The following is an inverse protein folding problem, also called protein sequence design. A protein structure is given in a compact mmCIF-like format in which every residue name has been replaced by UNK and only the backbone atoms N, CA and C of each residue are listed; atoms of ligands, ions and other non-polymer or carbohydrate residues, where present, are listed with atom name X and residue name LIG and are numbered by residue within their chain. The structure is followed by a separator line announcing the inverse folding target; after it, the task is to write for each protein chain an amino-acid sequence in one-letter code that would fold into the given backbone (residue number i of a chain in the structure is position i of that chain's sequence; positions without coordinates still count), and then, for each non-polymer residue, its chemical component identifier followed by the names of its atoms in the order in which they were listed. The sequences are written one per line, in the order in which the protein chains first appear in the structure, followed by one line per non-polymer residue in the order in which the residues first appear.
data_IF_058968216100
#
_entry.id   IF_058968216100
#
_cell.length_a   1.000
_cell.length_b   1.000
_cell.length_c   1.000
_cell.angle_alpha   90.00
_cell.angle_beta   90.00
_cell.angle_gamma   90.00
#
_symmetry.space_group_name_H-M   'P 1'
#
loop_
_entity.id
_entity.type
_entity.pdbx_description
1 polymer ?
#
# COMPACT_ATOMS: atom_id res chain seq x y z
N UNK A 1 57.15 79.61 -28.87
CA UNK A 1 56.19 78.82 -27.36
C UNK A 1 54.92 78.42 -27.99
N UNK A 2 54.68 77.47 -27.74
CA UNK A 2 53.09 77.02 -28.64
C UNK A 2 52.78 75.79 -27.32
N UNK A 3 51.75 76.28 -26.68
CA UNK A 3 51.30 75.10 -26.42
C UNK A 3 50.01 74.40 -26.34
N UNK A 4 50.98 73.02 -26.66
CA UNK A 4 49.64 71.97 -26.73
C UNK A 4 48.86 71.71 -25.84
N UNK A 5 47.35 71.63 -25.89
CA UNK A 5 46.29 71.24 -24.67
C UNK A 5 46.41 69.80 -25.27
N UNK A 6 46.03 68.63 -24.25
CA UNK A 6 45.77 67.52 -24.61
C UNK A 6 44.38 67.76 -23.97
N UNK A 7 42.97 67.03 -24.88
CA UNK A 7 42.54 66.56 -24.05
C UNK A 7 41.93 65.00 -24.40
N UNK A 8 41.62 64.44 -23.17
CA UNK A 8 41.30 63.70 -22.78
C UNK A 8 40.06 63.23 -22.52
N UNK A 9 39.55 62.31 -23.54
CA UNK A 9 38.24 62.22 -23.72
C UNK A 9 38.37 60.47 -22.75
N UNK A 10 37.57 60.61 -21.55
CA UNK A 10 36.88 59.57 -20.80
C UNK A 10 35.77 58.65 -21.27
N UNK A 11 35.99 57.53 -21.63
CA UNK A 11 34.92 56.62 -22.19
C UNK A 11 34.11 56.26 -20.85
N UNK A 12 33.35 56.35 -20.10
CA UNK A 12 32.19 56.22 -19.15
C UNK A 12 31.75 54.46 -19.83
N UNK A 13 33.17 53.27 -19.79
CA UNK A 13 32.34 52.21 -19.90
C UNK A 13 30.83 51.70 -19.12
N UNK A 14 29.48 52.06 -18.99
CA UNK A 14 28.81 51.53 -18.22
C UNK A 14 28.48 49.63 -18.11
N UNK A 15 29.51 49.22 -17.87
CA UNK A 15 29.52 47.17 -17.30
C UNK A 15 27.56 47.43 -16.21
N UNK A 16 27.37 47.09 -17.53
CA UNK A 16 25.56 46.46 -17.49
C UNK A 16 25.89 45.26 -16.45
N UNK A 17 25.90 44.92 -15.33
CA UNK A 17 26.13 43.85 -14.67
C UNK A 17 24.11 43.06 -14.77
N UNK A 18 24.27 42.55 -16.25
CA UNK A 18 23.27 41.13 -16.13
C UNK A 18 23.48 40.40 -14.80
N UNK A 19 22.63 40.13 -14.03
CA UNK A 19 22.83 39.02 -12.87
C UNK A 19 22.27 37.94 -14.01
N UNK A 20 23.16 37.08 -14.18
CA UNK A 20 22.25 35.87 -14.77
C UNK A 20 21.62 35.38 -13.75
N UNK A 21 20.02 35.24 -13.96
CA UNK A 21 19.21 34.71 -13.41
C UNK A 21 19.14 33.63 -13.21
N UNK A 22 19.78 32.38 -12.28
CA UNK A 22 20.39 31.67 -11.78
C UNK A 22 19.17 30.78 -11.84
N UNK A 23 18.66 30.40 -12.77
CA UNK A 23 17.89 29.56 -12.85
C UNK A 23 17.91 27.74 -11.85
N UNK A 24 17.78 28.16 -11.08
CA UNK A 24 17.64 26.68 -9.92
C UNK A 24 16.93 26.22 -10.52
N UNK A 25 17.02 25.02 -11.38
CA UNK A 25 16.76 23.85 -11.62
C UNK A 25 15.65 23.29 -10.39
N UNK A 26 14.48 23.58 -10.39
CA UNK A 26 13.45 22.83 -9.52
C UNK A 26 13.79 21.71 -9.03
N UNK A 27 14.94 20.87 -8.28
CA UNK A 27 15.35 20.02 -8.14
C UNK A 27 13.79 18.66 -7.85
N UNK A 28 12.91 18.30 -8.50
CA UNK A 28 11.93 17.47 -7.96
C UNK A 28 10.39 17.53 -7.52
N UNK A 29 10.32 16.58 -7.15
CA UNK A 29 9.04 17.22 -5.78
C UNK A 29 10.04 17.67 -4.34
N UNK A 30 9.42 18.45 -4.19
CA UNK A 30 9.77 19.10 -2.64
C UNK A 30 8.37 19.10 -1.83
N UNK A 31 8.20 18.24 -0.37
CA UNK A 31 7.13 18.07 0.38
C UNK A 31 6.88 18.98 1.42
N UNK A 32 5.56 19.65 1.87
CA UNK A 32 5.53 19.95 3.07
C UNK A 32 4.69 19.06 3.98
N UNK A 33 4.91 18.39 5.02
CA UNK A 33 4.37 17.96 6.09
C UNK A 33 3.08 18.35 6.46
N UNK A 34 1.64 18.45 5.99
CA UNK A 34 0.17 18.80 6.44
C UNK A 34 0.08 18.21 7.86
N UNK A 35 -0.44 17.23 8.07
CA UNK A 35 -0.63 15.91 9.05
C UNK A 35 0.13 14.68 8.54
N UNK A 36 0.96 13.98 10.10
CA UNK A 36 1.33 13.32 10.26
C UNK A 36 0.58 12.26 11.67
N UNK A 37 0.45 11.30 11.36
CA UNK A 37 -0.02 10.28 12.20
C UNK A 37 1.50 9.07 12.81
N UNK A 38 1.29 8.61 14.00
CA UNK A 38 2.20 7.71 14.31
C UNK A 38 2.25 6.79 13.66
N UNK A 39 3.61 6.12 13.06
CA UNK A 39 3.58 4.66 12.44
C UNK A 39 5.08 4.07 13.49
N UNK A 40 5.07 2.25 12.91
CA UNK A 40 5.88 1.89 13.56
C UNK A 40 7.11 2.36 12.50
N UNK A 41 8.27 1.45 12.86
CA UNK A 41 9.24 1.14 11.91
C UNK A 41 9.04 0.66 10.38
N UNK A 42 9.62 1.08 9.49
CA UNK A 42 9.84 0.15 8.13
C UNK A 42 10.04 -0.74 7.88
N UNK A 43 9.18 -1.65 7.82
CA UNK A 43 9.76 -3.39 7.20
C UNK A 43 10.56 -3.78 6.11
N UNK A 44 10.78 -4.72 5.68
CA UNK A 44 10.92 -5.28 4.64
C UNK A 44 10.48 -6.24 4.15
N UNK A 45 9.33 -6.32 3.43
CA UNK A 45 8.49 -8.09 3.34
C UNK A 45 9.68 -8.89 1.83
N UNK A 46 10.23 -7.74 1.63
CA UNK A 46 11.59 -8.25 0.20
C UNK A 46 10.70 -9.49 -0.84
N UNK A 47 11.20 -10.35 -0.94
CA UNK A 47 10.17 -11.27 -2.36
C UNK A 47 9.40 -12.42 -1.34
N UNK A 48 8.44 -12.14 -0.38
CA UNK A 48 7.08 -13.09 0.09
C UNK A 48 5.82 -12.54 -0.30
N UNK A 49 6.17 -11.99 -1.24
CA UNK A 49 4.81 -11.76 -1.50
C UNK A 49 3.44 -11.56 -0.32
N UNK A 50 4.05 -11.04 0.77
CA UNK A 50 2.64 -11.40 1.54
C UNK A 50 2.76 -9.69 2.00
N UNK A 51 2.50 -8.78 1.07
CA UNK A 51 2.24 -7.08 1.30
C UNK A 51 1.06 -7.00 2.51
N UNK A 52 -0.05 -7.63 2.12
CA UNK A 52 -1.54 -7.89 2.78
C UNK A 52 -0.99 -7.98 4.31
N UNK A 53 -0.04 -8.71 4.66
CA UNK A 53 0.27 -9.36 6.15
C UNK A 53 0.92 -7.64 6.71
N UNK A 54 1.98 -7.33 5.69
CA UNK A 54 3.04 -6.45 6.45
C UNK A 54 2.31 -4.74 6.27
N UNK A 55 1.23 -4.94 5.81
CA UNK A 55 0.78 -3.86 5.35
C UNK A 55 -0.52 -3.37 6.93
N UNK A 56 -1.22 -4.50 6.75
CA UNK A 56 -2.62 -4.59 7.59
C UNK A 56 -2.12 -4.89 9.06
N UNK A 57 -0.94 -5.51 9.36
CA UNK A 57 -0.07 -5.58 11.16
C UNK A 57 0.21 -4.39 10.73
N UNK A 58 1.02 -3.43 10.18
CA UNK A 58 1.30 -1.73 10.40
C UNK A 58 0.66 -1.18 10.19
N UNK A 59 -0.78 -1.57 9.46
CA UNK A 59 -1.89 -0.51 10.11
C UNK A 59 -2.67 -0.95 11.65
N UNK A 60 -2.36 -2.01 12.03
CA UNK A 60 -2.68 -2.67 13.74
C UNK A 60 -2.13 -1.95 14.47
N UNK A 61 -0.75 -1.94 14.44
CA UNK A 61 0.91 -1.43 15.05
C UNK A 61 0.52 -0.07 14.99
N UNK A 62 0.00 0.78 14.40
CA UNK A 62 -0.02 2.45 14.44
C UNK A 62 -1.47 2.58 15.17
N UNK A 63 -2.78 2.19 15.01
CA UNK A 63 -3.51 2.24 15.78
C UNK A 63 -3.20 1.81 17.16
N UNK A 64 -2.42 0.80 17.56
CA UNK A 64 -2.08 0.33 19.21
C UNK A 64 -1.19 2.21 19.53
N UNK A 65 -0.36 2.19 18.70
CA UNK A 65 0.19 3.71 19.16
C UNK A 65 -0.80 4.40 19.37
N UNK A 66 -1.51 5.18 18.38
CA UNK A 66 -3.12 6.17 18.29
C UNK A 66 -3.59 5.38 19.66
N UNK A 67 -3.99 4.37 20.31
CA UNK A 67 -4.74 3.93 21.41
C UNK A 67 -3.73 4.30 22.72
N UNK A 68 -2.84 4.38 22.65
CA UNK A 68 -1.32 4.78 23.76
C UNK A 68 -1.37 3.63 24.15
N UNK A 69 -1.39 2.64 23.23
CA UNK A 69 -0.17 0.95 24.36
C UNK A 69 0.56 0.78 23.87
N UNK A 70 1.59 2.00 23.40
CA UNK A 70 2.82 2.14 22.82
C UNK A 70 3.41 1.20 21.19
N UNK A 71 4.40 1.01 21.07
CA UNK A 71 5.07 0.20 20.11
C UNK A 71 5.11 -1.19 20.24
N UNK A 72 4.53 -1.98 19.19
CA UNK A 72 4.43 -3.54 18.92
C UNK A 72 5.10 -3.56 17.76
N UNK A 73 5.90 -4.72 17.86
CA UNK A 73 6.26 -5.65 16.01
C UNK A 73 5.39 -6.79 16.37
N UNK A 74 4.44 -7.08 15.38
CA UNK A 74 3.40 -8.32 15.20
C UNK A 74 3.92 -8.80 14.05
N UNK A 75 3.96 -10.47 14.05
CA UNK A 75 4.84 -11.19 13.42
C UNK A 75 3.61 -11.25 12.49
N UNK A 76 3.96 -10.97 11.17
CA UNK A 76 3.52 -10.65 9.90
C UNK A 76 3.58 -12.73 9.65
N UNK A 77 4.53 -13.43 9.26
CA UNK A 77 4.35 -15.00 9.28
C UNK A 77 3.60 -16.06 10.24
N UNK A 78 3.54 -15.34 11.17
CA UNK A 78 1.53 -16.12 11.98
C UNK A 78 0.96 -16.03 11.04
N UNK A 79 0.77 -14.88 10.86
CA UNK A 79 -0.83 -14.58 10.02
C UNK A 79 -0.79 -15.49 8.73
N UNK A 80 0.41 -15.19 7.76
CA UNK A 80 0.68 -15.78 6.65
C UNK A 80 0.51 -17.60 6.81
N UNK A 81 1.24 -18.08 7.83
CA UNK A 81 1.17 -19.38 8.16
C UNK A 81 -0.77 -20.14 8.35
N UNK A 82 -1.38 -19.19 9.14
CA UNK A 82 -2.79 -19.18 9.58
C UNK A 82 -3.32 -19.17 8.08
N UNK A 83 -3.40 -18.16 7.55
CA UNK A 83 -3.93 -17.90 6.54
C UNK A 83 -3.48 -18.37 5.30
N UNK A 84 -2.36 -19.26 4.50
CA UNK A 84 -2.19 -19.99 3.92
C UNK A 84 -2.53 -21.24 3.69
N UNK A 85 -2.44 -21.62 5.13
CA UNK A 85 -3.33 -23.34 5.61
C UNK A 85 -4.74 -23.50 5.31
N UNK A 86 -5.40 -22.58 5.42
CA UNK A 86 -7.18 -22.08 5.28
C UNK A 86 -7.28 -21.87 3.86
N UNK A 87 -6.48 -21.26 2.96
CA UNK A 87 -6.67 -20.71 1.59
C UNK A 87 -6.67 -22.43 1.10
N UNK A 88 -5.50 -23.33 0.99
CA UNK A 88 -5.31 -24.12 0.56
C UNK A 88 -6.34 -25.52 1.61
N UNK A 89 -6.85 -25.60 2.25
CA UNK A 89 -7.90 -26.15 2.60
C UNK A 89 -9.47 -25.56 1.49
N UNK A 90 -9.54 -24.39 1.43
CA UNK A 90 -10.39 -23.61 0.47
C UNK A 90 -10.08 -24.01 -0.83
N UNK A 91 -8.86 -24.45 -1.59
CA UNK A 91 -8.91 -24.64 -2.42
C UNK A 91 -9.04 -25.93 -2.80
N UNK A 92 -8.84 -26.62 -1.83
CA UNK A 92 -9.19 -28.54 -2.00
C UNK A 92 -10.47 -28.30 -1.71
N UNK A 93 -11.40 -27.89 -1.23
CA UNK A 93 -12.93 -28.04 -1.19
C UNK A 93 -13.20 -27.48 -2.65
N UNK A 94 -12.81 -26.86 -3.30
CA UNK A 94 -13.65 -26.39 -4.88
C UNK A 94 -12.44 -26.44 -5.62
N UNK A 95 -11.78 -28.66 -5.06
CA UNK A 95 -11.52 -29.05 -6.15
C UNK A 95 -9.91 -28.28 -7.20
N UNK A 96 -9.77 -27.61 -6.72
CA UNK A 96 -8.36 -26.29 -7.53
C UNK A 96 -9.19 -25.40 -8.37
N UNK A 97 -10.66 -25.22 -8.46
CA UNK A 97 -11.25 -24.59 -9.57
C UNK A 97 -10.81 -23.04 -8.73
N UNK A 98 -10.21 -22.78 -7.42
CA UNK A 98 -10.33 -20.98 -6.78
C UNK A 98 -8.78 -21.00 -6.70
N UNK A 99 -8.91 -19.40 -6.58
CA UNK A 99 -7.35 -19.57 -6.51
C UNK A 99 -6.35 -19.70 -5.26
N UNK A 100 -5.09 -20.14 -5.38
CA UNK A 100 -3.85 -20.46 -4.63
C UNK A 100 -2.38 -19.60 -4.79
N UNK A 101 -2.77 -18.78 -4.20
CA UNK A 101 -1.61 -17.89 -4.62
C UNK A 101 -1.20 -17.52 -3.10
N UNK A 102 0.45 -16.53 -2.83
CA UNK A 102 0.95 -16.07 -1.80
C UNK A 102 0.00 -14.88 -1.22
N UNK A 103 -0.99 -13.93 -1.89
CA UNK A 103 -1.29 -13.40 -1.77
C UNK A 103 -2.37 -13.28 -0.90
N UNK A 104 -3.13 -11.98 -0.43
CA UNK A 104 -4.07 -12.13 0.36
C UNK A 104 -4.98 -10.86 0.42
N UNK A 105 -6.17 -10.43 1.68
CA UNK A 105 -6.56 -9.48 1.68
C UNK A 105 -6.70 -8.68 3.29
N UNK A 106 -7.14 -7.64 3.29
CA UNK A 106 -6.90 -7.04 4.75
C UNK A 106 -7.98 -7.81 5.75
N UNK A 107 -9.02 -8.79 5.16
CA UNK A 107 -9.76 -9.57 5.56
C UNK A 107 -9.12 -10.78 6.63
N UNK A 108 -8.28 -10.85 5.65
CA UNK A 108 -7.20 -11.99 6.56
C UNK A 108 -6.83 -11.84 7.73
N UNK A 109 -6.62 -10.64 7.97
CA UNK A 109 -5.51 -10.02 9.28
C UNK A 109 -7.19 -9.94 10.30
N UNK A 110 -8.23 -9.57 9.79
CA UNK A 110 -9.23 -9.52 10.70
C UNK A 110 -9.52 -10.95 11.17
N UNK A 111 -10.01 -11.59 10.09
CA UNK A 111 -10.24 -13.43 10.15
C UNK A 111 -9.14 -14.18 11.44
N UNK A 112 -7.56 -13.97 11.35
CA UNK A 112 -6.56 -14.13 11.88
C UNK A 112 -6.37 -13.39 13.28
N UNK A 113 -6.77 -12.64 13.45
CA UNK A 113 -7.33 -11.73 14.94
C UNK A 113 -7.97 -12.55 15.28
N UNK A 114 -9.48 -12.91 14.98
CA UNK A 114 -10.98 -13.31 15.68
C UNK A 114 -10.21 -14.38 16.03
N UNK A 115 -9.91 -15.59 15.03
CA UNK A 115 -9.70 -17.24 15.01
C UNK A 115 -8.76 -17.60 15.53
N UNK A 116 -7.69 -16.71 15.67
CA UNK A 116 -6.48 -17.67 15.76
C UNK A 116 -5.35 -16.36 16.78
N UNK A 117 -6.00 -15.18 17.12
CA UNK A 117 -4.96 -14.50 17.97
C UNK A 117 -4.11 -13.61 16.94
N UNK A 118 -2.88 -13.33 17.77
CA UNK A 118 -1.47 -12.74 17.15
C UNK A 118 -0.59 -12.96 17.91
N UNK A 119 1.02 -13.09 17.39
CA UNK A 119 1.88 -12.94 18.25
C UNK A 119 2.99 -12.24 18.00
N UNK A 120 3.71 -11.19 18.88
CA UNK A 120 4.92 -10.27 18.74
C UNK A 120 5.84 -10.99 17.56
N UNK A 121 6.42 -10.20 16.63
CA UNK A 121 7.34 -10.52 15.82
C UNK A 121 8.62 -11.49 16.48
N UNK A 122 8.78 -11.18 17.79
CA UNK A 122 9.82 -12.45 18.17
C UNK A 122 10.23 -13.55 18.70
N UNK A 123 8.39 -14.00 18.76
CA UNK A 123 7.68 -15.46 19.22
C UNK A 123 7.62 -16.28 17.55
N UNK A 124 7.46 -15.47 17.09
CA UNK A 124 7.94 -16.02 15.87
C UNK A 124 8.03 -15.50 14.50
N UNK A 125 9.95 -15.07 14.65
CA UNK A 125 10.41 -14.52 13.33
C UNK A 125 10.05 -14.86 12.04
N UNK A 126 9.35 -16.11 11.29
CA UNK A 126 9.45 -16.33 10.37
C UNK A 126 9.82 -16.76 9.42
N UNK A 127 11.25 -16.54 9.43
CA UNK A 127 12.59 -17.40 8.72
C UNK A 127 13.19 -18.12 9.40
N UNK A 128 13.16 -19.36 9.07
CA UNK A 128 13.86 -20.93 9.66
C UNK A 128 14.93 -21.38 8.47
N UNK A 129 15.39 -20.33 7.12
CA UNK A 129 16.24 -20.40 6.63
C UNK A 129 17.67 -19.63 6.44
N UNK A 130 18.68 -19.64 5.88
CA UNK A 130 19.95 -18.56 5.94
C UNK A 130 20.09 -17.27 5.63
N UNK A 131 19.15 -16.59 5.58
CA UNK A 131 18.43 -15.44 4.50
C UNK A 131 18.20 -14.47 6.19
N UNK A 132 18.15 -13.28 5.92
CA UNK A 132 18.10 -12.14 6.75
C UNK A 132 16.43 -11.19 6.34
N UNK A 133 15.97 -11.89 5.47
CA UNK A 133 14.82 -11.32 5.12
C UNK A 133 13.65 -12.30 4.18
N UNK A 134 12.79 -12.31 4.36
CA UNK A 134 11.45 -13.37 3.67
C UNK A 134 12.10 -13.08 2.34
N UNK A 135 12.06 -15.00 2.11
CA UNK A 135 12.23 -15.10 0.81
C UNK A 135 11.21 -16.54 0.49
N UNK A 136 9.91 -16.39 0.02
CA UNK A 136 8.97 -17.25 -0.13
C UNK A 136 9.11 -18.35 -1.56
N UNK A 137 9.82 -17.76 -3.06
CA UNK A 137 9.63 -18.49 -3.46
C UNK A 137 9.88 -19.72 -4.03
N UNK A 138 10.77 -20.32 -2.72
CA UNK A 138 10.86 -22.47 -3.20
C UNK A 138 9.78 -22.57 -2.21
N UNK A 139 9.12 -21.99 -0.88
CA UNK A 139 7.91 -22.54 -0.06
C UNK A 139 6.62 -22.23 -0.95
N UNK A 140 6.38 -20.93 -1.44
CA UNK A 140 5.09 -20.89 -2.83
C UNK A 140 5.02 -22.20 -3.53
N UNK A 141 6.21 -22.22 -4.52
CA UNK A 141 6.53 -23.22 -5.21
C UNK A 141 5.86 -24.32 -4.80
N UNK A 142 6.78 -24.97 -3.61
CA UNK A 142 6.43 -26.42 -3.24
C UNK A 142 4.59 -26.78 -2.49
N UNK A 143 4.50 -25.39 -1.67
CA UNK A 143 2.95 -25.43 -0.90
C UNK A 143 2.26 -25.53 -2.42
N UNK A 144 2.16 -25.03 -3.19
CA UNK A 144 1.52 -25.09 -4.50
C UNK A 144 1.50 -26.27 -4.88
N UNK A 145 2.48 -26.85 -5.42
CA UNK A 145 2.93 -28.61 -6.21
C UNK A 145 2.27 -29.12 -5.17
N UNK A 146 2.21 -29.17 -3.64
CA UNK A 146 1.51 -30.61 -3.14
C UNK A 146 0.34 -30.16 -2.76
N UNK A 147 -0.17 -28.74 -3.02
CA UNK A 147 -1.43 -28.42 -2.69
C UNK A 147 -2.17 -28.93 -4.17
N UNK A 148 -1.71 -28.93 -5.20
CA UNK A 148 -2.02 -29.12 -6.09
C UNK A 148 -2.49 -30.79 -6.04
N UNK A 149 -1.43 -31.50 -6.12
CA UNK A 149 -1.41 -33.08 -6.27
C UNK A 149 -2.46 -33.63 -5.37
N UNK A 150 -2.68 -32.91 -4.02
CA UNK A 150 -3.63 -33.15 -3.78
C UNK A 150 -5.55 -32.82 -4.31
N UNK A 151 -5.30 -31.52 -4.52
CA UNK A 151 -6.82 -30.97 -5.21
C UNK A 151 -7.01 -31.61 -6.71
N UNK A 152 -5.95 -31.67 -7.28
CA UNK A 152 -6.08 -32.08 -8.64
C UNK A 152 -5.92 -33.81 -9.11
N UNK A 153 -5.40 -34.33 -7.87
CA UNK A 153 -5.12 -35.85 -7.82
C UNK A 153 -5.92 -36.58 -8.50
N UNK A 154 -5.82 -37.46 -9.35
CA UNK A 154 -7.02 -38.28 -9.12
C UNK A 154 -7.17 -39.55 -7.89
N UNK A 155 -7.71 -38.67 -7.21
CA UNK A 155 -8.37 -39.74 -5.62
C UNK A 155 -9.75 -39.66 -5.80
N UNK A 156 -10.01 -40.85 -5.13
CA UNK A 156 -11.23 -40.80 -5.13
C UNK A 156 -11.79 -40.53 -3.07
N UNK A 157 -10.91 -40.26 -2.42
CA UNK A 157 -11.20 -40.19 -1.12
C UNK A 157 -9.96 -39.24 -0.50
N UNK A 158 -9.84 -38.52 0.16
CA UNK A 158 -9.07 -37.97 0.87
C UNK A 158 -8.65 -38.34 2.19
N UNK A 159 -7.49 -38.05 2.93
CA UNK A 159 -7.32 -38.70 4.15
C UNK A 159 -6.66 -37.12 5.19
N UNK A 160 -6.83 -36.96 6.23
CA UNK A 160 -6.91 -35.53 6.81
C UNK A 160 -5.52 -35.19 6.76
N UNK A 161 -4.34 -36.24 6.26
CA UNK A 161 -2.97 -36.07 6.81
C UNK A 161 -2.30 -35.17 5.79
N UNK A 162 -3.29 -34.96 4.75
CA UNK A 162 -2.31 -34.21 3.97
C UNK A 162 -2.30 -32.46 4.47
N UNK A 163 -3.20 -32.20 5.47
CA UNK A 163 -3.23 -30.97 5.86
C UNK A 163 -2.26 -30.72 7.00
N UNK A 164 -1.48 -32.28 7.59
CA UNK A 164 -0.57 -32.01 8.54
C UNK A 164 0.92 -31.45 7.80
N UNK A 165 0.79 -32.40 6.38
CA UNK A 165 1.88 -32.37 5.29
C UNK A 165 2.37 -31.25 5.16
N UNK A 166 1.16 -30.53 4.81
CA UNK A 166 1.45 -28.81 4.38
C UNK A 166 1.67 -28.31 5.51
N UNK A 167 1.19 -27.85 6.81
CA UNK A 167 1.44 -27.64 8.04
C UNK A 167 2.83 -27.79 7.77
N UNK A 168 3.84 -28.63 8.08
CA UNK A 168 4.42 -29.13 8.69
C UNK A 168 5.75 -28.47 7.02
N UNK A 169 4.90 -28.19 5.96
CA UNK A 169 5.58 -27.13 4.70
C UNK A 169 5.92 -25.77 5.73
N UNK A 170 5.06 -25.39 5.85
CA UNK A 170 5.01 -24.01 6.23
C UNK A 170 6.04 -23.68 7.66
N UNK A 171 5.34 -25.35 8.35
CA UNK A 171 6.65 -24.92 9.78
C UNK A 171 8.23 -25.09 9.72
N UNK A 172 8.19 -25.66 8.10
CA UNK A 172 10.36 -25.26 7.91
C UNK A 172 10.43 -24.46 7.52
N UNK A 173 9.74 -23.41 6.98
CA UNK A 173 10.03 -22.51 6.05
C UNK A 173 9.88 -21.18 7.66
N UNK A 174 8.77 -21.86 8.04
CA UNK A 174 8.27 -20.14 8.62
C UNK A 174 8.74 -20.61 10.05
N UNK A 175 8.77 -21.37 10.67
CA UNK A 175 8.81 -21.69 11.82
C UNK A 175 7.27 -22.29 12.49
N UNK A 176 6.90 -23.44 13.30
CA UNK A 176 5.62 -23.52 13.90
C UNK A 176 5.14 -22.53 14.76
N UNK A 177 3.96 -22.53 14.72
CA UNK A 177 2.86 -21.47 15.62
C UNK A 177 3.16 -21.77 16.86
N UNK A 178 3.59 -20.85 17.58
CA UNK A 178 3.69 -20.99 19.09
C UNK A 178 2.01 -21.01 19.94
N UNK A 179 1.68 -21.94 20.46
CA UNK A 179 0.79 -22.28 21.71
C UNK A 179 1.00 -21.82 22.68
N UNK A 180 2.46 -21.21 23.38
CA UNK A 180 2.54 -20.41 24.19
C UNK A 180 3.58 -19.76 24.13
N UNK A 181 3.96 -18.89 24.40
CA UNK A 181 5.18 -17.57 24.60
C UNK A 181 5.11 -16.75 25.57
N UNK A 182 6.34 -16.14 25.71
CA UNK A 182 6.66 -15.46 26.98
C UNK A 182 6.79 -13.93 26.16
N UNK A 183 6.32 -12.99 26.60
CA UNK A 183 6.53 -11.79 26.24
C UNK A 183 6.29 -10.40 27.01
N UNK A 184 7.25 -9.56 26.83
CA UNK A 184 7.83 -8.49 28.52
C UNK A 184 7.61 -9.27 29.73
N UNK A 185 7.85 -10.25 30.00
CA UNK A 185 8.26 -11.34 31.15
C UNK A 185 6.47 -11.69 31.59
N UNK A 186 5.52 -11.49 30.59
CA UNK A 186 4.35 -12.25 30.76
C UNK A 186 4.01 -13.41 29.89
N UNK A 187 3.30 -14.83 30.37
CA UNK A 187 3.21 -15.96 29.05
C UNK A 187 1.87 -15.44 28.69
N UNK A 188 1.61 -16.19 27.70
CA UNK A 188 0.38 -15.53 26.71
C UNK A 188 -0.01 -17.00 25.88
N UNK A 189 -0.95 -16.67 25.51
CA UNK A 189 -1.14 -17.78 24.22
C UNK A 189 -1.62 -16.48 23.00
N UNK A 190 -1.51 -17.08 21.59
CA UNK A 190 -2.02 -16.01 20.66
C UNK A 190 -2.91 -15.20 20.82
N UNK A 191 -4.15 -16.06 21.54
CA UNK A 191 -5.58 -15.32 22.04
C UNK A 191 -5.44 -14.46 22.79
N UNK A 192 -4.58 -14.67 23.96
CA UNK A 192 -4.94 -13.87 24.80
C UNK A 192 -3.77 -13.07 24.79
N UNK A 193 -2.84 -12.78 23.90
CA UNK A 193 -2.15 -11.46 23.69
C UNK A 193 -3.13 -11.09 22.79
N UNK A 194 -3.61 -11.16 21.94
CA UNK A 194 -4.58 -10.32 20.85
C UNK A 194 -5.64 -9.35 21.87
N UNK A 195 -5.91 -10.39 22.81
CA UNK A 195 -7.34 -9.66 23.70
C UNK A 195 -6.02 -8.77 24.18
N UNK A 196 -5.09 -8.94 24.59
CA UNK A 196 -4.66 -7.65 25.81
C UNK A 196 -4.32 -6.28 25.08
N UNK A 197 -3.80 -6.99 23.73
CA UNK A 197 -3.82 -5.78 22.77
C UNK A 197 -5.02 -4.59 22.69
N UNK A 198 -6.43 -4.78 22.58
CA UNK A 198 -7.64 -4.24 22.80
C UNK A 198 -8.33 -4.18 22.02
N UNK A 199 -7.61 -4.89 20.44
CA UNK A 199 -8.28 -3.96 19.39
C UNK A 199 -9.26 -5.16 19.21
N UNK A 200 -10.69 -4.52 19.16
CA UNK A 200 -11.68 -5.30 17.93
C UNK A 200 -11.92 -5.07 17.06
N UNK A 201 -12.12 -6.66 16.23
CA UNK A 201 -11.79 -6.73 14.74
C UNK A 201 -12.97 -6.10 14.33
N UNK A 202 -14.30 -5.97 14.84
CA UNK A 202 -15.67 -5.07 14.84
C UNK A 202 -15.75 -3.83 14.48
N UNK A 203 -14.67 -3.18 15.13
CA UNK A 203 -14.67 -1.77 15.19
C UNK A 203 -13.84 -1.39 13.91
N UNK A 204 -13.66 -2.10 13.00
CA UNK A 204 -12.89 -2.43 11.47
C UNK A 204 -13.60 -2.44 10.46
N UNK A 205 -13.76 -1.40 9.56
CA UNK A 205 -14.27 -1.45 8.38
C UNK A 205 -13.84 -1.39 6.91
N UNK A 206 -14.06 -2.14 6.05
CA UNK A 206 -13.32 -2.67 4.81
C UNK A 206 -14.15 -1.60 3.74
N UNK A 207 -13.62 -0.34 2.64
CA UNK A 207 -14.48 0.07 2.41
C UNK A 207 -13.89 0.35 0.58
N UNK A 208 -14.57 0.38 -0.38
CA UNK A 208 -14.38 0.45 -1.64
C UNK A 208 -15.13 1.56 -2.51
N UNK A 209 -15.28 1.35 -3.80
CA UNK A 209 -16.14 2.27 -4.50
C UNK A 209 -16.36 2.25 -5.71
N UNK A 210 -17.09 1.23 -6.27
CA UNK A 210 -17.36 0.83 -7.86
C UNK A 210 -18.47 0.17 -8.17
N UNK A 211 -18.96 1.03 -9.25
CA UNK A 211 -20.38 1.49 -9.75
C UNK A 211 -21.47 -0.13 -10.12
N UNK A 212 -20.87 -1.21 -10.14
CA UNK A 212 -21.39 -2.40 -10.53
C UNK A 212 -22.01 -3.57 -9.63
N UNK A 213 -22.06 -2.44 -8.08
CA UNK A 213 -23.00 -2.71 -7.20
C UNK A 213 -23.02 -1.63 -6.73
N UNK A 214 -24.43 -1.69 -5.93
CA UNK A 214 -25.21 -0.40 -5.21
C UNK A 214 -24.26 0.00 -4.60
N UNK A 215 -24.08 1.30 -4.46
CA UNK A 215 -23.74 2.16 -3.18
C UNK A 215 -24.27 1.92 -2.18
N UNK A 216 -23.74 2.32 -0.84
CA UNK A 216 -24.07 2.13 0.64
C UNK A 216 -24.61 0.38 1.05
N UNK A 217 -24.26 -0.64 0.23
CA UNK A 217 -24.05 -1.89 0.46
C UNK A 217 -22.81 -2.60 0.68
N UNK A 218 -23.21 -3.69 0.75
CA UNK A 218 -21.78 -4.40 1.27
C UNK A 218 -21.56 -5.52 0.29
N UNK A 219 -20.45 -5.64 -0.21
CA UNK A 219 -20.40 -7.08 -1.33
C UNK A 219 -18.71 -7.01 -1.25
N UNK A 220 -18.38 -8.72 -1.61
CA UNK A 220 -17.46 -9.22 -1.76
C UNK A 220 -16.47 -8.40 -3.27
N UNK A 221 -15.56 -7.60 -2.87
CA UNK A 221 -14.94 -7.16 -4.38
C UNK A 221 -14.06 -8.11 -5.05
N UNK A 222 -14.63 -8.85 -6.91
CA UNK A 222 -14.28 -10.24 -7.29
C UNK A 222 -12.78 -9.57 -7.13
N UNK A 223 -12.00 -10.11 -6.63
CA UNK A 223 -10.42 -10.40 -6.92
C UNK A 223 -10.11 -11.71 -6.24
N UNK A 224 -8.73 -12.25 -7.09
CA UNK A 224 -8.42 -13.45 -6.78
C UNK A 224 -7.64 -13.77 -5.31
N UNK A 225 -7.37 -12.58 -5.08
CA UNK A 225 -6.83 -12.45 -3.35
C UNK A 225 -7.69 -12.20 -1.67
N UNK A 226 -9.03 -12.03 -2.50
CA UNK A 226 -10.31 -12.05 -1.61
C UNK A 226 -10.61 -13.36 -1.66
N UNK A 227 -10.21 -14.35 -1.45
CA UNK A 227 -10.51 -15.54 -1.87
C UNK A 227 -11.61 -15.77 -0.18
N UNK A 228 -11.71 -15.78 0.56
CA UNK A 228 -12.51 -15.63 1.95
C UNK A 228 -14.02 -14.86 1.71
N UNK A 229 -13.99 -14.45 0.96
CA UNK A 229 -15.52 -13.11 0.44
C UNK A 229 -15.25 -12.30 1.21
N UNK A 230 -14.00 -11.67 2.00
CA UNK A 230 -14.59 -10.84 2.64
C UNK A 230 -15.58 -9.39 2.28
N UNK A 231 -16.05 -8.95 2.92
CA UNK A 231 -17.28 -7.67 2.15
C UNK A 231 -16.70 -6.24 2.62
N UNK A 232 -16.82 -5.85 1.58
CA UNK A 232 -16.07 -3.93 1.59
C UNK A 232 -17.79 -3.17 1.22
N UNK A 233 -17.89 -2.29 2.14
CA UNK A 233 -18.77 -1.12 2.00
C UNK A 233 -18.29 -0.41 0.70
N UNK A 234 -19.73 -0.27 0.03
CA UNK A 234 -19.35 0.32 -1.25
C UNK A 234 -19.47 2.14 -1.05
N UNK A 235 -18.85 2.84 -1.51
CA UNK A 235 -19.27 4.58 -1.46
C UNK A 235 -18.87 4.80 -3.05
N UNK A 236 -19.76 6.51 -2.88
CA UNK A 236 -19.38 6.96 -4.25
C UNK A 236 -17.48 7.60 -3.93
N UNK A 237 -17.37 7.71 -5.42
CA UNK A 237 -15.74 7.90 -4.95
C UNK A 237 -15.70 9.02 -4.75
N UNK A 238 -16.16 10.08 -4.54
CA UNK A 238 -15.67 11.94 -3.86
C UNK A 238 -16.29 11.45 -2.19
N UNK A 239 -17.72 10.33 -1.80
CA UNK A 239 -17.39 9.90 -0.51
C UNK A 239 -16.49 8.79 0.52
N UNK A 240 -15.53 7.84 -0.68
CA UNK A 240 -14.69 7.32 -0.61
C UNK A 240 -13.34 8.12 0.01
N UNK A 241 -13.35 8.86 -0.98
CA UNK A 241 -12.20 9.76 -1.13
C UNK A 241 -11.98 11.19 0.22
N UNK A 242 -13.35 11.46 0.75
CA UNK A 242 -13.18 12.12 2.00
C UNK A 242 -13.15 11.63 3.21
N UNK A 243 -13.66 10.01 3.04
CA UNK A 243 -13.19 9.22 4.13
C UNK A 243 -11.84 9.13 4.62
N UNK A 244 -11.10 9.04 3.67
CA UNK A 244 -9.90 8.64 3.74
C UNK A 244 -9.24 9.99 4.32
N UNK A 245 -9.59 11.51 3.89
CA UNK A 245 -8.98 12.66 4.07
C UNK A 245 -9.41 12.51 5.43
N UNK A 246 -10.86 12.35 5.96
CA UNK A 246 -11.30 12.79 7.37
C UNK A 246 -10.33 11.56 7.83
N UNK A 247 -10.12 10.41 7.87
CA UNK A 247 -9.65 9.79 8.65
C UNK A 247 -8.20 9.87 9.28
N UNK A 248 -6.53 10.70 8.26
CA UNK A 248 -5.47 11.23 8.50
C UNK A 248 -6.12 12.64 9.30
N UNK A 249 -7.00 13.32 8.82
CA UNK A 249 -7.27 14.51 9.63
C UNK A 249 -7.29 14.44 10.93
N UNK A 250 -8.06 13.64 11.54
CA UNK A 250 -8.74 12.90 12.53
C UNK A 250 -7.98 12.06 14.19
N UNK A 251 -6.47 11.43 13.02
CA UNK A 251 -5.70 11.11 13.49
C UNK A 251 -5.31 9.67 13.57
N UNK A 252 -6.08 9.33 12.57
CA UNK A 252 -6.15 7.84 12.01
C UNK A 252 -5.21 7.46 10.85
N UNK A 253 -5.03 5.99 10.61
CA UNK A 253 -4.29 5.56 10.16
C UNK A 253 -4.99 4.46 8.90
N UNK A 254 -5.15 3.96 7.74
CA UNK A 254 -5.55 3.19 7.24
C UNK A 254 -4.83 2.19 6.41
N UNK A 255 -5.15 0.85 6.45
CA UNK A 255 -4.28 0.44 5.43
C UNK A 255 -5.21 0.17 4.13
N UNK A 256 -4.01 0.48 3.14
CA UNK A 256 -4.54 0.37 1.54
C UNK A 256 -3.76 -0.49 0.52
N UNK A 257 -5.14 -1.21 -0.17
CA UNK A 257 -4.66 -1.63 -1.48
C UNK A 257 -5.00 -1.03 -2.74
N UNK A 258 -3.65 -1.38 -3.20
CA UNK A 258 -3.92 -0.46 -4.46
C UNK A 258 -3.22 -1.42 -5.52
N UNK A 259 -3.47 -1.28 -7.04
CA UNK A 259 -2.51 -1.19 -7.72
C UNK A 259 -1.21 -0.33 -7.79
N UNK A 260 -0.26 -0.98 -8.29
CA UNK A 260 1.53 -0.13 -7.94
C UNK A 260 1.89 -0.37 -9.82
N UNK A 261 1.14 -1.07 -10.80
CA UNK A 261 1.73 -1.47 -11.41
C UNK A 261 1.88 -0.44 -12.86
N UNK A 262 1.13 0.95 -12.20
CA UNK A 262 1.62 2.28 -12.85
C UNK A 262 3.05 2.80 -13.49
N UNK A 263 2.90 3.37 -14.42
CA UNK A 263 3.92 4.04 -14.51
C UNK A 263 4.49 5.30 -13.81
N UNK A 264 3.32 5.38 -13.32
CA UNK A 264 3.62 6.82 -12.29
C UNK A 264 4.08 6.32 -10.69
N UNK A 265 3.50 5.06 -10.96
CA UNK A 265 4.11 4.42 -9.44
C UNK A 265 5.49 4.11 -9.80
N UNK A 266 6.21 5.00 -8.66
CA UNK A 266 8.05 4.87 -9.00
C UNK A 266 8.64 4.36 -7.44
N UNK A 267 10.14 3.12 -7.88
CA UNK A 267 10.79 3.32 -7.22
C UNK A 267 11.53 4.53 -6.03
N UNK A 268 11.69 5.77 -6.52
CA UNK A 268 11.94 6.84 -5.85
C UNK A 268 10.97 7.39 -5.07
N UNK A 269 9.50 6.82 -4.80
CA UNK A 269 8.52 7.22 -3.63
C UNK A 269 7.62 8.09 -4.14
N UNK A 270 7.41 7.94 -5.22
CA UNK A 270 6.52 8.91 -5.71
C UNK A 270 5.35 8.01 -6.57
N UNK A 271 4.31 8.47 -6.67
CA UNK A 271 2.50 8.08 -6.98
C UNK A 271 1.84 8.77 -7.70
N UNK A 272 1.64 9.04 -8.79
CA UNK A 272 1.10 10.09 -9.40
C UNK A 272 0.42 9.43 -10.72
N UNK A 273 -0.75 10.20 -11.52
CA UNK A 273 -1.17 10.18 -12.30
C UNK A 273 -1.70 11.34 -13.48
N UNK A 274 0.09 11.31 -13.77
CA UNK A 274 -0.36 12.10 -14.94
C UNK A 274 -1.09 12.59 -15.89
N UNK A 275 -1.86 13.68 -16.79
CA UNK A 275 -2.84 13.82 -17.47
C UNK A 275 -2.11 13.79 -19.13
N UNK A 276 -2.27 12.36 -19.31
CA UNK A 276 -1.16 12.69 -21.03
C UNK A 276 -2.26 13.72 -22.18
N UNK A 277 -3.39 13.49 -21.57
CA UNK A 277 -3.86 14.84 -22.72
C UNK A 277 -3.45 15.97 -22.39
N UNK A 278 -3.30 16.40 -21.41
CA UNK A 278 -2.27 18.10 -20.90
C UNK A 278 -1.11 17.84 -21.78
N UNK A 279 -0.24 16.95 -21.71
CA UNK A 279 0.58 16.70 -22.03
C UNK A 279 1.11 16.85 -23.23
N UNK A 280 -0.14 16.75 -24.32
CA UNK A 280 -0.79 16.42 -25.92
C UNK A 280 -0.93 18.66 -26.17
N UNK A 281 -1.24 18.98 -25.12
CA UNK A 281 -0.97 20.56 -25.54
C UNK A 281 0.09 21.37 -24.99
N UNK A 282 1.44 20.43 -25.15
CA UNK A 282 2.62 20.22 -25.84
C UNK A 282 2.61 21.14 -27.12
N UNK A 283 3.16 22.16 -27.31
CA UNK A 283 3.12 22.46 -29.04
C UNK A 283 4.61 22.87 -29.29
N UNK A 284 4.85 22.10 -30.27
CA UNK A 284 6.01 22.14 -31.23
C UNK A 284 7.44 21.61 -31.01
N UNK A 285 8.36 22.22 -30.23
CA UNK A 285 9.35 21.43 -29.88
C UNK A 285 9.57 20.60 -28.82
N UNK A 286 8.12 20.59 -27.47
CA UNK A 286 8.17 20.01 -26.22
C UNK A 286 7.38 18.66 -26.63
N UNK A 287 6.45 18.57 -27.60
CA UNK A 287 5.86 17.64 -28.36
C UNK A 287 6.61 16.86 -29.30
N UNK A 288 7.26 17.35 -29.83
CA UNK A 288 8.83 16.59 -30.40
C UNK A 288 9.50 15.89 -29.69
N UNK A 289 9.86 16.36 -28.56
CA UNK A 289 10.95 15.76 -27.13
C UNK A 289 9.70 14.90 -26.29
N UNK A 290 8.84 14.95 -26.43
CA UNK A 290 8.23 13.77 -25.90
C UNK A 290 7.94 12.88 -26.38
N UNK A 291 7.52 12.54 -27.68
CA UNK A 291 6.96 11.58 -28.56
C UNK A 291 8.52 10.92 -29.22
N UNK A 292 9.90 11.43 -29.06
CA UNK A 292 10.92 10.93 -29.26
C UNK A 292 11.52 9.98 -27.97
N UNK A 293 10.92 10.50 -26.71
CA UNK A 293 11.66 10.04 -25.48
C UNK A 293 11.12 8.58 -25.41
N UNK A 294 12.00 7.78 -24.66
CA UNK A 294 11.71 6.56 -24.71
C UNK A 294 10.93 5.80 -23.46
N UNK A 295 10.38 4.96 -23.26
CA UNK A 295 9.46 4.78 -22.10
C UNK A 295 9.92 4.97 -20.62
N UNK A 296 11.70 4.43 -20.87
CA UNK A 296 12.50 4.55 -18.99
C UNK A 296 12.44 6.47 -18.89
N UNK A 297 12.95 7.17 -20.35
CA UNK A 297 12.92 8.63 -20.01
C UNK A 297 11.03 9.33 -19.77
N UNK A 298 10.09 8.88 -20.40
CA UNK A 298 9.11 9.32 -20.18
C UNK A 298 8.52 8.92 -18.48
N UNK A 299 8.87 7.81 -18.12
CA UNK A 299 8.56 7.75 -16.61
C UNK A 299 9.40 8.95 -15.85
N UNK A 300 10.47 9.67 -16.18
CA UNK A 300 11.53 9.75 -15.73
C UNK A 300 11.26 11.24 -15.53
N UNK A 301 10.49 11.96 -16.58
CA UNK A 301 10.34 13.32 -17.15
C UNK A 301 8.92 13.31 -16.16
N UNK A 302 8.09 12.31 -15.75
CA UNK A 302 6.76 12.13 -14.79
C UNK A 302 6.66 12.67 -13.94
N UNK A 303 7.85 12.11 -13.51
CA UNK A 303 8.33 11.90 -11.68
C UNK A 303 9.25 12.44 -11.35
N UNK A 304 9.61 13.51 -12.54
CA UNK A 304 11.08 14.63 -12.26
C UNK A 304 10.16 16.07 -11.59
N UNK A 305 9.10 16.20 -11.94
CA UNK A 305 8.52 17.04 -11.18
C UNK A 305 6.33 17.02 -11.11
N UNK A 306 5.95 18.24 -9.88
CA UNK A 306 4.60 18.06 -10.46
C UNK A 306 4.31 18.25 -11.80
N UNK A 307 3.17 17.48 -12.09
CA UNK A 307 2.43 17.59 -13.40
C UNK A 307 1.34 17.69 -12.94
N UNK A 308 0.05 18.24 -14.12
CA UNK A 308 -1.17 18.04 -14.27
C UNK A 308 -1.43 16.83 -14.19
N UNK A 309 -2.60 16.03 -13.22
CA UNK A 309 -2.99 15.15 -13.19
C UNK A 309 -4.06 14.76 -13.53
N UNK A 310 -4.82 13.97 -14.31
CA UNK A 310 -6.19 13.51 -14.55
C UNK A 310 -7.35 13.99 -13.26
N UNK A 311 -8.22 14.20 -14.02
CA UNK A 311 -9.98 14.16 -13.33
C UNK A 311 -10.12 13.20 -13.35
N UNK A 312 -9.95 12.16 -12.23
CA UNK A 312 -10.63 10.60 -11.98
C UNK A 312 -11.72 10.96 -11.65
N UNK A 313 -12.89 10.61 -12.64
CA UNK A 313 -14.35 10.07 -12.57
C UNK A 313 -14.49 9.13 -11.50
N UNK A 314 -16.08 7.90 -11.41
CA UNK A 314 -16.35 7.22 -10.76
C UNK A 314 -16.52 6.55 -12.29
N UNK A 315 -16.61 6.58 -13.30
CA UNK A 315 -16.91 5.90 -15.00
C UNK A 315 -15.32 5.56 -14.53
N UNK A 316 -14.75 6.42 -15.10
CA UNK A 316 -13.15 6.57 -15.21
C UNK A 316 -12.37 5.17 -14.24
N UNK A 317 -12.63 5.12 -12.83
CA UNK A 317 -12.18 4.25 -11.92
C UNK A 317 -13.12 2.93 -12.26
N UNK A 318 -14.31 2.90 -12.75
CA UNK A 318 -15.06 1.05 -12.53
C UNK A 318 -14.88 0.64 -14.37
N UNK A 319 -14.59 1.55 -15.14
CA UNK A 319 -14.11 1.29 -16.69
C UNK A 319 -12.23 0.40 -16.44
N UNK A 320 -11.80 0.99 -15.77
CA UNK A 320 -10.30 0.56 -14.95
C UNK A 320 -10.18 -0.62 -14.73
N UNK A 321 -11.30 -1.09 -13.57
CA UNK A 321 -11.31 -2.06 -13.04
C UNK A 321 -11.72 -3.23 -13.52
N UNK A 322 -13.32 -2.72 -14.91
CA UNK A 322 -13.32 -4.15 -15.61
C UNK A 322 -12.69 -4.45 -17.14
N UNK A 323 -11.68 -3.52 -17.43
CA UNK A 323 -10.56 -3.38 -18.21
C UNK A 323 -9.60 -4.10 -18.07
N UNK A 324 -9.46 -4.03 -16.69
CA UNK A 324 -7.60 -4.61 -15.91
C UNK A 324 -7.03 -3.53 -16.55
N UNK A 325 -7.13 -2.80 -16.38
CA UNK A 325 -6.32 -1.46 -16.00
C UNK A 325 -5.50 -1.03 -14.44
N UNK A 326 -6.53 -1.52 -13.81
CA UNK A 326 -6.64 -1.66 -12.45
C UNK A 326 -6.35 -2.93 -11.78
N UNK A 327 -5.64 -3.08 -11.05
CA UNK A 327 -5.27 -4.31 -10.57
C UNK A 327 -5.15 -4.76 -9.34
N UNK A 328 -5.45 -5.79 -8.35
CA UNK A 328 -4.82 -5.75 -7.01
C UNK A 328 -3.27 -6.40 -7.04
N UNK A 329 -2.54 -5.61 -6.68
CA UNK A 329 -1.16 -5.64 -6.73
C UNK A 329 -0.50 -5.86 -5.46
N UNK A 330 -0.88 -4.68 -4.28
CA UNK A 330 0.11 -3.99 -3.32
C UNK A 330 -0.93 -3.56 -1.91
N UNK A 331 -0.40 -4.34 -0.88
CA UNK A 331 -0.77 -3.56 0.64
C UNK A 331 0.14 -2.35 0.84
N UNK A 332 -0.23 -1.28 1.40
CA UNK A 332 0.42 -0.31 2.29
C UNK A 332 -0.32 0.19 3.21
N UNK A 333 0.31 1.36 3.78
CA UNK A 333 -0.52 2.00 5.01
C UNK A 333 -0.36 3.71 4.36
N UNK A 334 -1.47 4.33 4.55
CA UNK A 334 -1.72 5.65 4.40
C UNK A 334 -1.68 6.34 6.28
N UNK A 335 -0.77 7.54 6.50
CA UNK A 335 -0.78 7.97 7.51
C UNK A 335 -0.73 9.56 7.89
N UNK A 336 -0.15 10.00 6.64
CA UNK A 336 -0.06 11.16 6.33
C UNK A 336 -0.78 11.88 5.31
N UNK A 337 -0.54 13.55 5.15
CA UNK A 337 -1.18 14.28 4.02
C UNK A 337 0.08 15.31 4.06
N UNK A 338 0.77 15.18 2.83
CA UNK A 338 1.45 16.49 2.94
C UNK A 338 1.35 17.00 1.58
N UNK A 339 2.05 18.25 1.37
CA UNK A 339 1.75 19.32 -0.21
C UNK A 339 2.94 19.44 -0.87
N UNK A 340 3.03 19.05 -1.80
CA UNK A 340 4.13 19.69 -3.29
C UNK A 340 4.26 21.33 -3.10
N UNK A 341 5.57 21.76 -3.90
CA UNK A 341 5.45 23.35 -3.85
C UNK A 341 4.54 23.76 -4.70
N UNK A 342 3.74 23.17 -5.72
CA UNK A 342 2.87 23.72 -5.72
C UNK A 342 1.40 24.14 -5.43
N UNK A 343 1.65 23.22 -3.42
CA UNK A 343 0.26 23.44 -3.02
C UNK A 343 -0.96 22.26 -2.62
N UNK A 344 -0.13 21.33 -3.96
CA UNK A 344 -0.87 19.99 -4.10
C UNK A 344 -0.69 18.92 -3.10
N UNK A 345 -2.36 18.35 -2.55
CA UNK A 345 -2.02 17.81 -1.77
C UNK A 345 -1.71 16.17 -2.01
N UNK A 346 -0.75 15.43 -1.26
CA UNK A 346 -0.25 14.15 -1.12
C UNK A 346 -1.03 13.30 0.10
N UNK A 347 -1.40 12.35 -0.08
CA UNK A 347 -0.72 11.31 0.95
C UNK A 347 0.62 10.66 1.17
N UNK A 348 0.75 10.52 2.71
CA UNK A 348 1.82 9.86 2.81
C UNK A 348 1.98 8.23 2.94
N UNK A 349 2.63 7.43 2.80
CA UNK A 349 2.35 6.09 2.43
C UNK A 349 3.22 5.52 3.35
N UNK A 350 3.17 4.45 3.77
CA UNK A 350 4.61 3.89 4.49
C UNK A 350 4.43 2.22 3.92
N UNK A 351 5.37 2.14 3.27
CA UNK A 351 5.26 0.80 2.01
C UNK A 351 6.64 0.11 3.32
N UNK A 352 6.18 -1.59 2.51
CA UNK A 352 6.43 -2.88 2.97
C UNK A 352 8.57 -3.24 2.51
N UNK A 353 8.58 -2.20 1.51
CA UNK A 353 9.70 -2.32 0.76
C UNK A 353 11.40 -2.37 1.13
N UNK A 354 11.60 -2.12 2.86
CA UNK A 354 12.62 -1.31 3.45
C UNK A 354 12.92 0.04 3.45
N UNK A 355 13.79 0.64 3.89
CA UNK A 355 14.56 2.02 3.15
C UNK A 355 15.02 2.50 2.30
N UNK A 356 14.49 1.57 1.54
CA UNK A 356 14.99 2.24 -0.16
C UNK A 356 13.82 3.60 -0.91
N UNK A 357 14.85 3.73 -1.65
CA UNK A 357 14.52 5.26 -2.35
C UNK A 357 14.79 6.48 -1.92
N UNK A 358 14.25 7.64 -2.59
CA UNK A 358 14.23 8.69 -1.68
C UNK A 358 14.08 9.46 -0.62
N UNK A 359 12.79 8.74 -0.40
CA UNK A 359 11.98 8.88 1.16
C UNK A 359 12.20 7.88 1.68
N UNK A 360 13.33 6.78 2.33
CA UNK A 360 13.59 6.03 2.91
C UNK A 360 12.24 5.38 3.38
N UNK A 361 11.55 4.32 2.50
CA UNK A 361 10.49 3.65 2.72
C UNK A 361 9.46 4.46 2.77
N UNK A 362 9.17 5.50 2.63
CA UNK A 362 7.92 6.50 2.22
C UNK A 362 7.81 6.82 1.26
N UNK A 363 6.24 6.36 0.72
CA UNK A 363 5.83 7.08 -0.68
C UNK A 363 5.11 8.21 -1.01
N UNK A 364 5.14 9.30 -1.55
CA UNK A 364 4.15 10.22 -1.70
C UNK A 364 3.19 10.12 -2.65
N UNK A 365 1.76 9.80 -2.65
CA UNK A 365 0.51 9.45 -3.13
C UNK A 365 -0.07 10.28 -3.67
N UNK A 366 -0.93 10.89 -5.00
CA UNK A 366 -1.41 11.88 -5.32
C UNK A 366 -2.65 11.72 -5.10
N UNK A 367 -3.54 12.65 -5.19
CA UNK A 367 -5.17 12.44 -4.45
C UNK A 367 -5.97 11.50 -6.20
N UNK A 368 -5.75 11.88 -7.47
CA UNK A 368 -5.66 11.06 -8.55
C UNK A 368 -5.26 9.73 -8.58
N UNK A 369 -4.24 9.75 -8.03
CA UNK A 369 -3.43 8.17 -7.93
C UNK A 369 -4.55 7.41 -7.35
N UNK A 370 -4.18 8.05 -6.19
CA UNK A 370 -5.47 7.07 -4.87
C UNK A 370 -6.61 7.13 -5.47
N UNK A 371 -7.19 8.29 -5.85
CA UNK A 371 -9.16 7.93 -6.56
C UNK A 371 -9.09 7.11 -7.55
N UNK A 372 -7.70 6.82 -8.18
CA UNK A 372 -8.22 5.59 -9.25
C UNK A 372 -7.53 4.31 -9.58
N UNK A 373 -6.42 3.92 -8.82
CA UNK A 373 -6.03 2.87 -7.91
C UNK A 373 -6.21 2.13 -6.92
N UNK A 374 -7.27 2.64 -6.44
CA UNK A 374 -7.59 1.95 -4.98
C UNK A 374 -8.31 0.86 -5.13
N UNK A 375 -7.90 -0.18 -4.47
CA UNK A 375 -9.26 -1.58 -4.65
C UNK A 375 -10.16 -1.17 -3.42
N UNK A 376 -9.54 -1.18 -2.41
CA UNK A 376 -10.41 -0.66 -1.00
C UNK A 376 -9.34 -0.44 -0.02
N UNK A 377 -9.77 -0.11 1.06
CA UNK A 377 -9.05 0.46 2.31
C UNK A 377 -9.56 -0.24 3.36
N UNK A 378 -9.08 -0.50 4.81
CA UNK A 378 -9.34 -1.29 5.81
C UNK A 378 -9.16 0.00 7.06
N UNK A 379 -10.19 0.45 7.45
CA UNK A 379 -10.08 1.80 8.27
C UNK A 379 -10.81 1.48 9.63
N UNK A 380 -10.57 1.73 11.02
CA UNK A 380 -11.75 1.96 12.15
C UNK A 380 -12.61 3.43 12.08
N UNK A 381 -13.79 2.67 12.35
CA UNK A 381 -15.08 3.17 12.13
C UNK A 381 -15.32 4.42 12.60
N UNK A 382 -14.83 4.80 13.72
CA UNK A 382 -14.89 6.10 14.00
C UNK A 382 -14.09 7.01 13.29
N UNK A 383 -13.15 6.37 12.36
CA UNK A 383 -12.77 7.73 11.30
C UNK A 383 -13.38 8.08 10.00
N UNK A 384 -14.85 7.49 9.90
CA UNK A 384 -15.76 8.10 9.08
C UNK A 384 -16.30 9.01 9.76
N UNK A 385 -16.77 10.43 8.27
CA UNK A 385 -17.36 11.34 8.44
C UNK A 385 -18.83 10.72 8.87
N UNK A 386 -19.78 11.43 10.11
CA UNK A 386 -20.84 11.70 10.59
C UNK A 386 -21.94 11.11 9.96
N UNK A 387 -22.24 11.50 8.48
CA UNK A 387 -22.95 11.37 7.84
C UNK A 387 -22.78 10.45 6.63
N UNK A 388 -21.80 9.70 6.37
CA UNK A 388 -21.47 8.62 6.03
C UNK A 388 -21.51 7.07 6.49
N UNK A 389 -21.22 7.39 7.85
CA UNK A 389 -21.38 6.34 9.11
C UNK A 389 -22.75 6.04 8.99
N UNK A 390 -23.66 7.27 9.16
CA UNK A 390 -25.19 7.43 9.18
C UNK A 390 -25.77 6.14 7.87
N UNK A 391 -24.97 7.08 6.87
CA UNK A 391 -25.68 6.03 5.78
C UNK A 391 -25.76 4.79 5.37
N UNK A 392 -24.35 4.38 6.01
CA UNK A 392 -23.84 2.70 6.45
C UNK A 392 -24.26 2.19 7.44
N UNK A 393 -25.61 2.86 7.82
CA UNK A 393 -26.16 2.02 9.05
C UNK A 393 -24.73 1.53 10.55
N UNK A 394 -23.35 2.05 10.03
CA UNK A 394 -22.41 2.21 11.11
C UNK A 394 -22.52 3.16 12.25
N UNK A 395 -21.91 2.44 13.54
CA UNK A 395 -22.69 3.19 14.93
C UNK A 395 -20.95 3.41 15.50
#
# INVERSE_FOLDING_TARGET
MKKTILIAATLCFCSMNMKAQDTTKEEGFVFTTVKENPITSIKNQNRSSTCWSFSALGFLESELLRMGKGEYDLSEMFVVHHTMTDRARNYVRYHGDSSFSPGGSFYDIMYCLKNYGLVPQEAMPGIMYCDSLPVHNELDAVAEAYTNAIAKGKLTKLTPVWQQGLSAIYDTYLGQCPEKFTYKGKEYTPKSFAESLGINPDDYVSLTSYTHHPFYTQFAIEIQDNWRNGLSWNLPLDEFMAVMDNAVKKGYTFAWGSDVSEQGFTRDGIAVMPDAAKGAELTGSDMARWTGLTAADKRKELTSRPLPEMNVTQEMRQQAFDNWETTDDHGMVIYGIAKDQNGKEYFMVKNSWGLSGKYKGIWYASKAFVAYKTMNILVHKDALPKDIAKKLGIK
#
